data_IF_641371811101
#
_entry.id   IF_641371811101
#
_cell.length_a   1.000
_cell.length_b   1.000
_cell.length_c   1.000
_cell.angle_alpha   90.00
_cell.angle_beta   90.00
_cell.angle_gamma   90.00
#
_symmetry.space_group_name_H-M   'P 1'
#
loop_
_entity.id
_entity.type
_entity.pdbx_description
1 polymer ?
#
# COMPACT_ATOMS: atom_id res chain seq x y z
N UNK A 1 -9.81 3.90 -11.93
CA UNK A 1 -8.81 2.48 -12.13
C UNK A 1 -7.66 2.66 -11.01
N UNK A 2 -6.52 1.55 -11.08
CA UNK A 2 -5.93 2.07 -9.36
C UNK A 2 -4.49 0.41 -10.25
N UNK A 3 -3.41 1.39 -10.33
CA UNK A 3 -2.26 0.80 -10.31
C UNK A 3 -1.38 0.40 -9.17
N UNK A 4 -1.01 -0.50 -8.97
CA UNK A 4 -0.17 -1.15 -8.06
C UNK A 4 1.33 -1.35 -8.53
N UNK A 5 2.23 -0.89 -7.93
CA UNK A 5 3.59 -1.06 -8.76
C UNK A 5 4.73 -1.55 -7.14
N UNK A 6 5.41 -2.34 -7.10
CA UNK A 6 6.31 -2.55 -5.68
C UNK A 6 8.07 -2.00 -6.50
N UNK A 7 8.82 -1.88 -5.28
CA UNK A 7 10.52 -2.23 -5.44
C UNK A 7 10.59 -2.19 -3.73
N UNK A 8 11.66 -3.49 -4.05
CA UNK A 8 12.55 -3.94 -3.23
C UNK A 8 13.57 -3.81 -3.31
N UNK A 9 13.86 -2.96 -2.09
CA UNK A 9 15.72 -2.64 -2.13
C UNK A 9 15.98 -2.63 -0.62
N UNK A 10 17.25 -3.21 -0.25
CA UNK A 10 17.33 -3.30 1.27
C UNK A 10 16.47 -3.74 2.07
N UNK A 11 15.81 -4.57 2.01
CA UNK A 11 14.57 -5.19 2.92
C UNK A 11 13.48 -3.77 3.29
N UNK A 12 13.31 -3.21 1.95
CA UNK A 12 12.49 -1.97 2.69
C UNK A 12 11.71 -2.25 1.04
N UNK A 13 10.45 -2.29 1.45
CA UNK A 13 9.71 -2.34 0.29
C UNK A 13 8.60 -1.47 0.37
N UNK A 14 8.66 -0.63 -0.98
CA UNK A 14 8.13 0.22 -1.40
C UNK A 14 6.74 0.39 -2.51
N UNK A 15 5.67 0.25 -1.94
CA UNK A 15 4.40 -0.36 -2.42
C UNK A 15 3.73 1.42 -3.11
N UNK A 16 3.48 1.75 -4.17
CA UNK A 16 3.33 2.69 -4.93
C UNK A 16 2.02 2.65 -5.52
N UNK A 17 1.04 3.59 -5.42
CA UNK A 17 -0.06 3.58 -5.97
C UNK A 17 -0.64 4.57 -6.95
N UNK A 18 -0.91 4.18 -7.89
CA UNK A 18 -1.09 5.13 -9.18
C UNK A 18 -2.87 5.13 -9.67
N UNK A 19 -3.33 6.53 -10.08
CA UNK A 19 -4.66 6.72 -10.16
C UNK A 19 -5.74 7.11 -9.09
N UNK A 20 -6.95 5.99 -8.45
CA UNK A 20 -7.69 6.50 -8.17
C UNK A 20 -7.86 5.10 -6.78
N UNK A 21 -7.98 5.72 -5.58
CA UNK A 21 -8.00 4.93 -4.51
C UNK A 21 -9.46 5.45 -4.36
N UNK A 22 -10.54 4.46 -4.21
CA UNK A 22 -11.42 4.67 -3.61
C UNK A 22 -12.66 3.67 -3.39
N UNK A 23 -13.74 3.77 -2.94
CA UNK A 23 -14.59 2.66 -2.29
C UNK A 23 -14.72 1.38 -3.72
N UNK A 24 -14.45 1.65 -4.76
CA UNK A 24 -14.29 0.38 -5.92
C UNK A 24 -13.63 0.12 -6.07
N UNK A 25 -12.24 0.27 -5.52
CA UNK A 25 -10.88 -0.19 -5.47
C UNK A 25 -10.24 -0.87 -4.33
N UNK A 26 -11.00 0.22 -2.81
CA UNK A 26 -10.33 -0.32 -2.02
C UNK A 26 -9.64 -1.58 -1.23
N UNK A 27 -11.28 -2.47 -1.95
CA UNK A 27 -11.05 -3.96 -1.31
C UNK A 27 -10.09 -4.84 -1.82
N UNK A 28 -9.65 -4.41 -3.37
CA UNK A 28 -9.04 -5.10 -4.33
C UNK A 28 -6.89 -5.04 -3.71
N UNK A 29 -7.61 -3.11 -3.66
CA UNK A 29 -6.19 -2.59 -3.18
C UNK A 29 -5.35 -3.40 -1.93
N UNK A 30 -6.60 -3.21 -0.49
CA UNK A 30 -5.72 -4.18 0.70
C UNK A 30 -5.56 -5.27 0.21
N UNK A 31 -6.00 -6.90 -0.86
CA UNK A 31 -6.12 -7.83 -1.27
C UNK A 31 -4.46 -7.59 -1.99
N UNK A 32 -4.30 -7.02 -2.98
CA UNK A 32 -3.29 -7.11 -3.39
C UNK A 32 -1.88 -6.59 -2.71
N UNK A 33 -2.04 -5.23 -1.75
CA UNK A 33 -1.31 -5.26 -0.97
C UNK A 33 -0.71 -5.69 -0.07
N UNK A 34 -1.43 -6.76 1.00
CA UNK A 34 -1.22 -7.68 1.49
C UNK A 34 -0.58 -8.97 1.11
N UNK A 35 -0.71 -9.18 -0.15
CA UNK A 35 -0.29 -10.48 -1.26
C UNK A 35 1.45 -9.93 -1.20
N UNK A 36 1.32 -8.86 -1.47
CA UNK A 36 3.00 -8.45 -1.94
C UNK A 36 3.78 -8.44 -0.63
N UNK A 37 3.47 -8.40 0.67
CA UNK A 37 3.96 -8.51 2.03
C UNK A 37 4.00 -9.86 2.32
N UNK A 38 3.23 -10.64 2.13
CA UNK A 38 3.59 -12.18 1.88
C UNK A 38 4.61 -12.69 0.88
N UNK A 39 4.58 -11.82 -0.25
CA UNK A 39 5.59 -12.53 -1.17
C UNK A 39 7.20 -11.64 -0.99
N UNK A 40 7.10 -10.37 -0.60
CA UNK A 40 8.22 -9.63 0.09
C UNK A 40 8.63 -9.09 1.39
N UNK A 41 9.12 -10.31 1.88
CA UNK A 41 9.31 -10.13 3.58
C UNK A 41 10.20 -8.84 3.88
N UNK A 42 10.07 -7.87 4.39
CA UNK A 42 10.67 -6.48 4.58
C UNK A 42 10.87 -6.20 6.26
N UNK A 43 11.71 -5.50 5.96
CA UNK A 43 11.94 -4.59 7.53
C UNK A 43 11.01 -3.34 7.47
N UNK A 44 11.18 -2.93 6.45
CA UNK A 44 10.08 -1.29 6.43
C UNK A 44 9.13 -1.52 5.06
N UNK A 45 7.81 -0.80 5.21
CA UNK A 45 7.52 -0.96 4.36
C UNK A 45 7.22 0.94 4.05
N UNK A 46 7.36 1.54 2.80
CA UNK A 46 6.75 2.35 2.70
C UNK A 46 5.87 2.62 1.49
N UNK A 47 4.84 3.10 1.61
CA UNK A 47 3.74 3.28 0.51
C UNK A 47 4.05 5.29 0.45
N UNK A 48 4.04 4.67 -1.17
CA UNK A 48 4.52 5.88 -2.20
C UNK A 48 2.53 6.24 -2.92
N UNK A 49 2.33 7.18 -1.69
CA UNK A 49 0.89 8.13 -2.41
C UNK A 49 1.11 8.87 -3.81
N UNK A 50 2.00 9.39 -3.79
CA UNK A 50 2.40 10.52 -4.85
C UNK A 50 1.75 10.42 -6.03
N UNK A 51 1.59 8.82 -6.64
CA UNK A 51 0.76 8.61 -7.97
C UNK A 51 -0.83 8.70 -8.01
N UNK A 52 -1.54 9.00 -6.81
CA UNK A 52 -2.89 9.08 -6.34
C UNK A 52 -3.23 10.25 -7.15
N UNK A 53 -4.42 10.29 -8.13
CA UNK A 53 -5.55 11.41 -8.90
C UNK A 53 -6.51 11.95 -8.02
N UNK A 54 -6.89 10.65 -6.96
CA UNK A 54 -8.45 10.87 -5.66
C UNK A 54 -7.82 9.79 -5.32
N UNK A 55 -8.35 10.34 -3.51
CA UNK A 55 -8.42 9.36 -2.56
C UNK A 55 -9.97 9.71 -1.61
N UNK A 56 -10.47 9.15 -1.51
CA UNK A 56 -11.77 9.02 -0.58
C UNK A 56 -11.38 8.84 1.08
N UNK A 57 -12.72 8.41 1.73
CA UNK A 57 -12.37 7.77 2.68
C UNK A 57 -12.05 6.34 3.07
N UNK A 58 -12.51 5.78 1.67
CA UNK A 58 -12.31 4.60 1.97
C UNK A 58 -10.97 4.17 1.71
N UNK A 59 -10.29 5.45 0.70
CA UNK A 59 -8.61 5.31 0.48
C UNK A 59 -7.95 4.92 1.90
N UNK A 60 -8.57 6.12 3.09
CA UNK A 60 -7.59 6.52 3.42
C UNK A 60 -7.99 5.47 4.86
N UNK A 61 -9.12 4.54 4.92
CA UNK A 61 -9.16 3.10 5.42
C UNK A 61 -8.28 2.21 5.47
N UNK A 62 -7.74 2.09 4.17
CA UNK A 62 -6.52 0.85 3.23
C UNK A 62 -5.32 1.43 3.82
N UNK A 63 -5.40 2.68 3.47
CA UNK A 63 -3.93 3.40 4.40
C UNK A 63 -3.57 3.15 5.77
N UNK A 64 -5.00 2.99 6.42
CA UNK A 64 -4.83 2.59 7.96
C UNK A 64 -4.52 0.89 8.01
N UNK A 65 -4.75 0.37 7.67
CA UNK A 65 -5.39 -1.02 7.97
C UNK A 65 -3.84 -1.44 7.30
N UNK A 66 -3.04 -1.00 5.96
CA UNK A 66 -1.65 -1.57 5.99
C UNK A 66 -1.03 -0.74 6.75
N UNK A 67 -1.01 -0.14 7.60
CA UNK A 67 -0.23 0.58 8.81
C UNK A 67 -0.08 -0.08 10.34
N UNK A 68 -1.37 -1.27 10.40
CA UNK A 68 -1.41 -1.67 11.63
C UNK A 68 -0.80 -3.33 11.49
N UNK A 69 -1.36 -3.69 9.74
CA UNK A 69 -0.80 -4.74 9.92
C UNK A 69 0.82 -4.75 9.45
N UNK A 70 1.48 -3.82 8.90
CA UNK A 70 2.86 -3.67 9.06
C UNK A 70 3.53 -3.21 10.60
N UNK A 71 2.54 -2.90 11.17
CA UNK A 71 3.13 -2.44 12.85
C UNK A 71 4.37 -2.64 13.36
N UNK A 72 4.19 -4.45 13.13
CA UNK A 72 5.73 -4.98 13.71
C UNK A 72 7.22 -4.95 12.54
N UNK A 73 6.73 -4.89 11.47
CA UNK A 73 8.20 -4.25 10.48
C UNK A 73 8.36 -3.06 10.62
N UNK A 74 7.76 -2.15 10.85
CA UNK A 74 8.13 -0.61 10.64
C UNK A 74 7.93 -0.06 9.41
N UNK A 75 7.31 1.04 9.58
CA UNK A 75 6.77 1.25 8.05
C UNK A 75 7.02 2.90 7.94
N UNK A 76 6.54 3.69 6.67
CA UNK A 76 7.29 5.30 6.62
C UNK A 76 6.11 5.40 5.31
N UNK A 77 4.99 6.34 5.92
CA UNK A 77 4.26 6.63 4.45
C UNK A 77 4.96 8.20 3.78
#
# INVERSE_FOLDING_TARGET
MLDITQTEVDRTLTVRYTGELDQHTARQTIERSEDLLVLYPCDSLVLDLSGLTFMDSSGLAVVLHLHRTCARCGETL
#
